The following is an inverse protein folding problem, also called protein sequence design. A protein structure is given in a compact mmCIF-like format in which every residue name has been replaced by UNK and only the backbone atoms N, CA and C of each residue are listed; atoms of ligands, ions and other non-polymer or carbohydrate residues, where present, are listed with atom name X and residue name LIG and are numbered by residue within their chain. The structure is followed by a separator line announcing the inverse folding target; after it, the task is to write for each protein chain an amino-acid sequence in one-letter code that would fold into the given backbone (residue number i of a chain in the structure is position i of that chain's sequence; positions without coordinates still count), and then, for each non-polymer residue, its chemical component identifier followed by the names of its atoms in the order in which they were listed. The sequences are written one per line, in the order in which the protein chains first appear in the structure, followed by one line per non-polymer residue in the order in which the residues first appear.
data_IF_726084079588
#
_entry.id   IF_726084079588
#
_cell.length_a   1.000
_cell.length_b   1.000
_cell.length_c   1.000
_cell.angle_alpha   90.00
_cell.angle_beta   90.00
_cell.angle_gamma   90.00
#
_symmetry.space_group_name_H-M   'P 1'
#
loop_
_entity.id
_entity.type
_entity.pdbx_description
1 polymer ?
#
# COMPACT_ATOMS: atom_id res chain seq x y z
N UNK A 1 2.47 13.34 -6.65
CA UNK A 1 0.70 12.64 -7.62
C UNK A 1 0.48 10.92 -6.93
N UNK A 2 0.86 10.10 -7.66
CA UNK A 2 1.13 8.78 -7.08
C UNK A 2 0.52 8.86 -5.48
N UNK A 3 1.56 8.88 -4.84
CA UNK A 3 0.75 8.67 -3.59
C UNK A 3 -0.62 9.66 -2.87
N UNK A 4 -1.11 10.96 -3.82
CA UNK A 4 -2.21 11.46 -3.53
C UNK A 4 -3.47 10.52 -3.95
N UNK A 5 -3.65 9.50 -5.09
CA UNK A 5 -4.55 9.23 -5.66
C UNK A 5 -4.39 7.82 -5.44
N UNK A 6 -3.62 7.35 -5.13
CA UNK A 6 -3.31 5.85 -4.97
C UNK A 6 -4.45 4.77 -3.87
N UNK A 7 -4.91 5.46 -3.40
CA UNK A 7 -6.36 5.00 -2.91
C UNK A 7 -7.69 5.35 -3.20
N UNK A 8 -7.66 6.40 -4.17
CA UNK A 8 -8.77 6.83 -4.72
C UNK A 8 -9.85 5.92 -5.12
N UNK A 9 -9.81 4.77 -5.44
CA UNK A 9 -10.50 3.29 -5.22
C UNK A 9 -11.39 2.69 -4.63
N UNK A 10 -10.87 3.48 -3.48
CA UNK A 10 -11.48 2.77 -1.78
C UNK A 10 -12.41 3.65 -1.98
N UNK A 11 -12.55 4.94 -1.84
CA UNK A 11 -13.73 5.57 -2.26
C UNK A 11 -14.70 4.80 -2.54
N UNK A 12 -15.12 3.48 -3.22
CA UNK A 12 -16.12 2.74 -3.79
C UNK A 12 -16.13 1.75 -3.44
N UNK A 13 -15.16 1.00 -3.15
CA UNK A 13 -15.26 -0.23 -2.31
C UNK A 13 -14.83 0.03 -0.88
N UNK A 14 -14.45 0.49 -0.41
CA UNK A 14 -14.25 0.78 1.38
C UNK A 14 -12.66 0.55 1.32
N UNK A 15 -12.16 0.29 2.21
CA UNK A 15 -10.51 -0.31 2.14
C UNK A 15 -10.62 -1.66 2.64
N UNK A 16 -10.32 -2.42 2.02
CA UNK A 16 -10.36 -3.79 2.55
C UNK A 16 -8.93 -4.76 2.84
N UNK A 17 -8.39 -4.90 3.94
CA UNK A 17 -7.26 -5.72 4.46
C UNK A 17 -7.09 -6.60 3.34
N UNK A 18 -5.35 -5.87 3.38
CA UNK A 18 -4.39 -6.97 2.15
C UNK A 18 -5.09 -8.50 1.74
N UNK A 19 -5.05 -8.93 3.51
CA UNK A 19 -5.03 -10.37 3.60
C UNK A 19 -6.34 -10.68 3.30
N UNK A 20 -7.62 -10.13 3.42
CA UNK A 20 -9.10 -10.32 2.87
C UNK A 20 -9.46 -10.05 1.14
N UNK A 21 -8.95 -8.54 0.48
CA UNK A 21 -9.11 -8.25 -0.55
C UNK A 21 -8.44 -9.75 -1.52
N UNK A 22 -9.57 -9.91 -2.45
CA UNK A 22 -9.84 -10.73 -3.33
C UNK A 22 -9.43 -10.13 -4.87
N UNK A 23 -9.12 -10.84 -6.39
CA UNK A 23 -9.07 -10.41 -7.23
C UNK A 23 -10.65 -9.79 -7.75
N UNK A 24 -11.23 -10.50 -7.34
CA UNK A 24 -12.70 -9.97 -7.77
C UNK A 24 -13.32 -8.35 -6.76
N UNK A 25 -12.72 -8.23 -5.50
CA UNK A 25 -12.75 -6.84 -5.07
C UNK A 25 -11.55 -6.13 -5.90
N UNK A 26 -10.36 -6.60 -6.56
CA UNK A 26 -9.62 -5.57 -7.41
C UNK A 26 -10.17 -5.12 -8.62
N UNK A 27 -10.84 -5.98 -8.86
CA UNK A 27 -11.34 -6.08 -10.41
C UNK A 27 -12.85 -4.76 -10.33
N UNK A 28 -13.40 -4.98 -9.10
CA UNK A 28 -14.69 -4.10 -9.09
C UNK A 28 -13.99 -2.82 -8.68
N UNK A 29 -13.16 -2.30 -7.61
CA UNK A 29 -12.58 -1.48 -7.61
C UNK A 29 -11.68 -0.68 -8.95
N UNK A 30 -11.12 -1.53 -9.87
CA UNK A 30 -10.41 -1.01 -10.82
C UNK A 30 -11.67 -0.44 -11.45
N UNK A 31 -12.62 -1.10 -11.99
CA UNK A 31 -13.86 -0.77 -12.84
C UNK A 31 -14.45 0.37 -12.36
N UNK A 32 -14.67 0.56 -11.10
CA UNK A 32 -15.44 1.86 -10.92
C UNK A 32 -14.76 3.11 -10.91
N UNK A 33 -13.31 2.91 -10.33
CA UNK A 33 -12.09 4.03 -10.50
C UNK A 33 -11.98 4.20 -11.90
N UNK A 34 -11.85 3.78 -12.76
CA UNK A 34 -11.95 4.08 -14.45
C UNK A 34 -13.43 4.27 -14.95
N UNK A 35 -14.19 3.92 -14.54
CA UNK A 35 -15.25 4.53 -14.90
C UNK A 35 -15.65 5.99 -14.51
N UNK A 36 -14.72 6.13 -13.19
CA UNK A 36 -15.16 7.56 -12.67
C UNK A 36 -13.94 8.63 -13.17
N UNK A 37 -12.92 7.72 -13.32
CA UNK A 37 -11.72 9.05 -14.04
C UNK A 37 -12.26 9.21 -15.67
N UNK A 38 -13.02 8.58 -16.53
CA UNK A 38 -13.68 8.90 -17.61
C UNK A 38 -14.27 10.10 -17.23
N UNK A 39 -15.70 10.31 -16.55
CA UNK A 39 -15.86 11.55 -16.06
C UNK A 39 -15.02 12.65 -16.22
N UNK A 40 -14.14 12.63 -15.87
CA UNK A 40 -13.08 13.65 -15.52
C UNK A 40 -12.82 14.80 -16.47
N UNK A 41 -12.62 16.37 -16.69
CA UNK A 41 -12.04 16.82 -17.81
C UNK A 41 -11.39 16.18 -18.42
N UNK A 42 -10.83 15.68 -20.22
CA UNK A 42 -10.12 15.40 -20.82
C UNK A 42 -8.79 15.25 -20.54
N UNK A 43 -8.18 16.23 -19.89
CA UNK A 43 -6.74 16.02 -19.86
C UNK A 43 -6.46 16.11 -18.22
N UNK A 44 -7.17 16.22 -17.22
CA UNK A 44 -6.92 15.70 -16.33
C UNK A 44 -7.50 13.93 -16.19
N UNK A 45 -7.95 13.36 -17.17
CA UNK A 45 -8.62 12.01 -16.99
C UNK A 45 -7.19 11.53 -17.50
N UNK A 46 -6.35 11.97 -18.73
CA UNK A 46 -5.49 11.41 -19.75
C UNK A 46 -4.53 11.27 -18.45
N UNK A 47 -4.33 11.88 -17.86
CA UNK A 47 -3.31 12.13 -16.57
C UNK A 47 -3.52 11.33 -15.39
N UNK A 48 -4.15 10.95 -15.05
CA UNK A 48 -4.93 10.47 -13.86
C UNK A 48 -4.66 8.76 -14.36
N UNK A 49 -5.36 8.29 -15.69
CA UNK A 49 -5.25 7.10 -15.93
C UNK A 49 -3.52 6.94 -16.60
N UNK A 50 -2.77 7.87 -17.15
CA UNK A 50 -1.00 7.29 -17.53
C UNK A 50 -0.38 7.07 -15.64
N UNK A 51 -1.04 7.95 -14.95
CA UNK A 51 -0.13 7.76 -13.72
C UNK A 51 -0.16 6.58 -12.70
N UNK A 52 -1.97 6.00 -13.04
CA UNK A 52 -2.42 4.53 -12.36
C UNK A 52 -1.97 3.32 -13.78
N UNK A 53 -1.32 3.59 -14.93
CA UNK A 53 -0.99 2.82 -15.56
C UNK A 53 0.68 2.63 -15.23
N UNK A 54 1.19 3.64 -14.74
CA UNK A 54 3.05 3.96 -13.92
C UNK A 54 2.51 2.91 -12.89
N UNK A 55 1.72 3.18 -12.30
CA UNK A 55 1.68 1.98 -10.55
C UNK A 55 1.94 1.30 -11.25
N UNK A 56 0.85 0.76 -11.82
CA UNK A 56 0.43 -1.44 -12.25
C UNK A 56 1.68 -1.20 -12.63
N UNK A 57 2.61 -0.89 -13.48
CA UNK A 57 3.94 -1.61 -14.40
C UNK A 57 4.51 -1.97 -13.04
N UNK A 58 4.88 -0.76 -12.15
CA UNK A 58 5.87 -0.68 -11.60
C UNK A 58 7.35 -1.03 -11.45
N UNK A 59 7.90 -0.03 -13.03
CA UNK A 59 8.69 -0.12 -13.51
C UNK A 59 9.95 1.16 -13.40
N UNK A 60 8.99 2.40 -13.24
CA UNK A 60 9.79 3.52 -13.20
C UNK A 60 10.53 3.80 -11.61
N UNK A 61 11.33 4.77 -11.35
CA UNK A 61 11.64 4.93 -10.09
C UNK A 61 10.31 5.28 -8.87
N UNK A 62 9.98 6.12 -9.16
CA UNK A 62 8.62 6.40 -8.47
C UNK A 62 7.65 5.85 -8.33
N UNK A 63 7.56 5.01 -9.40
CA UNK A 63 6.52 3.85 -9.36
C UNK A 63 7.03 2.94 -8.48
N UNK A 64 8.36 2.57 -7.96
CA UNK A 64 8.69 1.41 -7.07
C UNK A 64 9.05 2.28 -5.96
N UNK A 65 9.18 3.35 -5.51
CA UNK A 65 9.41 3.90 -4.22
C UNK A 65 7.98 4.38 -3.65
N UNK A 66 6.66 5.04 -4.50
CA UNK A 66 5.38 5.50 -3.69
C UNK A 66 5.08 3.97 -3.35
N UNK A 67 5.12 2.51 -4.26
CA UNK A 67 4.74 1.31 -3.62
C UNK A 67 5.40 0.80 -2.32
N UNK A 68 6.68 1.10 -2.10
CA UNK A 68 7.73 1.12 -1.21
C UNK A 68 6.86 1.85 0.02
N UNK A 69 6.79 3.29 -0.22
CA UNK A 69 6.34 3.65 0.70
C UNK A 69 4.76 3.34 1.37
N UNK A 70 3.59 3.72 0.85
CA UNK A 70 2.27 2.99 0.92
C UNK A 70 2.73 1.76 1.70
N UNK A 71 3.51 0.37 1.36
CA UNK A 71 3.53 -0.63 2.10
C UNK A 71 4.18 -0.54 3.67
N UNK A 72 4.99 0.40 3.40
CA UNK A 72 5.91 0.84 4.67
C UNK A 72 4.98 1.50 5.80
N UNK A 73 4.35 2.50 5.36
CA UNK A 73 3.10 3.08 6.05
C UNK A 73 1.89 2.23 6.61
N UNK A 74 1.67 1.47 6.00
CA UNK A 74 0.98 0.43 6.33
C UNK A 74 1.52 -0.29 7.70
N UNK A 75 3.28 -0.89 7.88
CA UNK A 75 3.00 -1.29 9.14
C UNK A 75 3.66 -0.41 9.91
N UNK A 76 4.25 1.11 9.53
CA UNK A 76 4.42 1.86 10.89
C UNK A 76 2.82 2.01 11.23
N UNK A 77 1.64 2.23 10.38
CA UNK A 77 0.86 2.48 11.22
C UNK A 77 0.27 1.03 12.48
N UNK A 78 0.59 -0.21 12.09
CA UNK A 78 0.43 -1.15 13.04
C UNK A 78 1.16 -1.15 13.81
N UNK A 79 2.33 -0.51 13.80
CA UNK A 79 3.34 -0.22 15.16
C UNK A 79 2.61 0.97 16.55
N UNK A 80 1.98 1.41 15.93
CA UNK A 80 1.58 2.92 16.22
C UNK A 80 -0.21 2.18 17.12
N UNK A 81 -0.58 1.14 16.57
CA UNK A 81 -2.03 0.99 16.72
C UNK A 81 -1.52 -0.15 18.36
N UNK A 82 -2.72 -0.20 18.67
CA UNK A 82 -2.78 -1.31 19.92
C UNK A 82 -2.52 -2.71 19.72
N UNK A 83 -1.86 -3.59 20.35
CA UNK A 83 -1.26 -5.35 19.43
C UNK A 83 -3.01 -6.14 19.71
N UNK A 84 -4.05 -5.27 20.47
CA UNK A 84 -5.08 -6.27 20.56
C UNK A 84 -6.06 -5.71 19.66
N UNK A 85 -5.55 -4.96 18.78
CA UNK A 85 -6.24 -4.99 17.11
C UNK A 85 -5.91 -5.26 16.63
N UNK A 86 -4.55 -6.12 16.43
CA UNK A 86 -4.17 -7.04 15.67
C UNK A 86 -4.60 -8.46 15.65
N UNK A 87 -4.83 -9.53 14.31
CA UNK A 87 -5.42 -10.40 14.53
C UNK A 87 -4.20 -11.12 13.89
N UNK A 88 -4.22 -12.11 14.51
CA UNK A 88 -3.23 -13.65 14.30
C UNK A 88 -2.03 -13.28 12.84
N UNK A 89 -3.34 -13.77 11.70
CA UNK A 89 -2.52 -13.15 10.18
C UNK A 89 -1.79 -11.75 10.01
N UNK A 90 -2.13 -10.92 10.94
CA UNK A 90 -1.39 -9.03 10.93
C UNK A 90 0.00 -9.26 12.14
N UNK A 91 0.26 -10.54 13.00
CA UNK A 91 1.26 -10.49 13.44
C UNK A 91 2.32 -11.05 12.45
N UNK A 92 1.68 -11.99 11.49
CA UNK A 92 2.95 -12.79 10.82
C UNK A 92 3.05 -11.48 9.28
N UNK A 93 2.00 -11.04 8.96
CA UNK A 93 2.65 -10.05 7.74
C UNK A 93 3.14 -8.67 8.01
N UNK A 94 3.24 -8.15 9.42
CA UNK A 94 4.12 -7.58 9.79
C UNK A 94 5.21 -7.41 10.03
N UNK A 95 5.83 -8.99 10.17
CA UNK A 95 7.12 -9.65 10.12
C UNK A 95 7.74 -9.58 8.31
N UNK A 96 7.34 -9.83 7.88
CA UNK A 96 7.34 -10.25 6.20
C UNK A 96 7.17 -9.46 4.96
N UNK A 97 5.66 -8.27 5.25
CA UNK A 97 5.49 -7.75 4.31
C UNK A 97 6.66 -6.52 4.03
N UNK A 98 6.47 -6.00 2.81
CA UNK A 98 7.40 -5.15 2.03
C UNK A 98 8.52 -5.27 1.58
N UNK A 99 9.16 -6.11 2.27
CA UNK A 99 10.53 -6.51 1.82
C UNK A 99 10.98 -6.84 0.19
N UNK A 100 10.11 -7.66 -0.59
CA UNK A 100 9.90 -7.32 -1.44
C UNK A 100 10.01 -5.91 -2.38
N UNK A 101 9.32 -5.07 -2.17
CA UNK A 101 8.98 -4.02 -2.55
C UNK A 101 10.13 -3.01 -2.20
N UNK A 102 11.13 -3.26 -1.33
CA UNK A 102 12.25 -1.96 -0.91
C UNK A 102 13.63 -2.63 -1.51
N UNK A 103 13.21 -4.34 -1.79
CA UNK A 103 14.81 -4.69 -2.45
C UNK A 103 15.58 -3.83 -3.41
N UNK A 104 14.89 -3.25 -4.26
CA UNK A 104 15.65 -2.36 -5.35
C UNK A 104 16.42 -0.97 -4.78
N UNK A 105 16.55 -0.37 -3.27
CA UNK A 105 16.77 0.34 -2.74
C UNK A 105 17.36 -0.01 -1.55
N UNK A 106 18.79 -0.09 -0.84
CA UNK A 106 19.49 -0.39 0.18
C UNK A 106 19.03 0.79 1.46
N UNK A 107 18.87 1.87 1.38
CA UNK A 107 17.86 2.54 2.00
C UNK A 107 16.71 2.57 2.51
N UNK A 108 16.23 1.93 1.69
CA UNK A 108 14.38 1.01 1.49
C UNK A 108 14.82 0.31 2.75
N UNK A 109 16.14 -1.12 1.95
CA UNK A 109 15.68 -1.93 3.02
C UNK A 109 16.39 -1.29 4.07
N UNK A 110 17.35 -1.14 4.74
CA UNK A 110 17.93 -0.22 5.88
C UNK A 110 16.28 -0.04 6.84
N UNK A 111 15.73 1.14 6.13
CA UNK A 111 14.38 1.64 7.19
C UNK A 111 13.43 0.32 6.94
N UNK A 112 13.20 -0.26 6.08
CA UNK A 112 12.35 -1.64 6.49
C UNK A 112 12.70 -2.44 7.85
N UNK A 113 14.10 -2.85 7.86
CA UNK A 113 14.61 -3.17 9.22
C UNK A 113 14.18 -2.65 10.43
N UNK A 114 14.73 -1.73 10.24
CA UNK A 114 14.27 -0.48 11.19
C UNK A 114 12.88 -0.56 11.80
N UNK A 115 11.71 -0.49 11.14
CA UNK A 115 10.65 -1.22 11.11
C UNK A 115 10.54 -2.09 11.66
N UNK A 116 10.74 -3.35 11.88
CA UNK A 116 10.99 -4.59 12.03
C UNK A 116 11.02 -4.96 12.92
N UNK A 117 12.24 -4.23 13.58
CA UNK A 117 12.62 -4.19 14.75
C UNK A 117 11.78 -3.30 15.83
N UNK A 118 11.38 -2.28 15.44
CA UNK A 118 10.14 -1.56 16.10
C UNK A 118 8.60 -2.67 16.23
N UNK A 119 8.49 -3.11 15.08
CA UNK A 119 7.29 -4.16 15.49
C UNK A 119 7.88 -5.35 16.27
N UNK A 120 9.08 -6.01 16.76
CA UNK A 120 9.62 -7.20 17.42
C UNK A 120 9.33 -6.46 18.87
N UNK A 121 10.02 -5.53 19.02
CA UNK A 121 10.21 -4.50 20.33
C UNK A 121 8.80 -4.38 21.32
N UNK A 122 7.76 -3.74 20.44
CA UNK A 122 5.94 -3.76 20.23
C UNK A 122 5.74 -5.04 21.06
N UNK A 123 6.02 -5.79 20.38
CA UNK A 123 5.39 -7.62 20.37
C UNK A 123 6.34 -8.34 21.50
N UNK A 124 7.28 -8.10 21.84
CA UNK A 124 7.58 -8.28 22.98
C UNK A 124 7.70 -7.64 24.55
N UNK A 125 7.02 -6.38 24.10
CA UNK A 125 7.15 -5.48 25.20
C UNK A 125 5.25 -5.66 25.51
N UNK A 126 4.59 -6.14 24.96
CA UNK A 126 3.29 -6.20 24.86
C UNK A 126 2.25 -4.89 25.06
N UNK A 127 2.68 -3.99 24.10
CA UNK A 127 2.24 -2.36 24.24
C UNK A 127 1.76 -2.17 23.24
#
# INVERSE_FOLDING_TARGET
DMCLIHDLGECFTGDIPTFVKTDSDREVEDSLLNQWVKTLPAELSEDIAALYKEMDAQETKEAKLYKSLDKLEALIQHNESPLDTWSENEFELNKTYAFDTVAFSSWLTELREVILEDTMKKIESGS
#
